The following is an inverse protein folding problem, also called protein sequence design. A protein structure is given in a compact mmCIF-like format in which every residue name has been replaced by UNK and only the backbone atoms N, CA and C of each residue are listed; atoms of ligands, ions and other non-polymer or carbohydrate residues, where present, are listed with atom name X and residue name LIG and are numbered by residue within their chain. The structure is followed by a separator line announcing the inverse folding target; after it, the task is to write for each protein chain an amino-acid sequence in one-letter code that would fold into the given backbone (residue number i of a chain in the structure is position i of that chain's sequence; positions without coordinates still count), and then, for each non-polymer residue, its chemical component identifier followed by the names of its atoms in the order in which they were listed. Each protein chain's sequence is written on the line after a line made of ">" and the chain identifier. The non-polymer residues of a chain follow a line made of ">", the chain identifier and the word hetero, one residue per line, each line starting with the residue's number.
data_IF_108423380422
#
_entry.id   IF_108423380422
#
_cell.length_a   1.000
_cell.length_b   1.000
_cell.length_c   1.000
_cell.angle_alpha   90.00
_cell.angle_beta   90.00
_cell.angle_gamma   90.00
#
_symmetry.space_group_name_H-M   'P 1'
#
loop_
_entity.id
_entity.type
_entity.pdbx_description
1 polymer ?
#
# COMPACT_ATOMS: atom_id res chain seq x y z
N UNK A 1 -45.50 10.11 9.52
CA UNK A 1 -46.10 9.61 8.62
C UNK A 1 -47.05 8.42 8.97
N UNK A 2 -48.14 8.00 8.85
CA UNK A 2 -49.01 6.85 9.41
C UNK A 2 -48.56 5.31 8.61
N UNK A 3 -48.55 4.44 9.80
CA UNK A 3 -48.78 3.04 9.26
C UNK A 3 -49.10 2.85 8.46
N UNK A 4 -48.90 1.17 7.38
CA UNK A 4 -49.83 1.19 6.86
C UNK A 4 -51.52 0.55 8.01
N UNK A 5 -51.21 0.01 8.67
CA UNK A 5 -51.62 -0.80 9.91
C UNK A 5 -52.39 0.44 10.56
N UNK A 6 -51.95 1.91 10.55
CA UNK A 6 -53.01 2.82 11.27
C UNK A 6 -53.77 2.98 9.78
N UNK A 7 -53.47 3.37 8.89
CA UNK A 7 -54.55 4.02 7.58
C UNK A 7 -54.94 2.62 7.16
N UNK A 8 -55.27 1.38 7.55
CA UNK A 8 -56.51 0.64 7.29
C UNK A 8 -57.35 0.68 8.29
N UNK A 9 -57.16 0.67 9.71
CA UNK A 9 -57.74 0.84 10.72
C UNK A 9 -58.58 2.28 10.45
N UNK A 10 -57.88 3.41 9.81
CA UNK A 10 -58.59 4.38 10.04
C UNK A 10 -59.97 4.60 8.93
N UNK A 11 -59.34 3.57 7.92
CA UNK A 11 -60.60 3.65 7.15
C UNK A 11 -61.20 2.75 7.13
N UNK A 12 -61.53 1.52 7.85
CA UNK A 12 -62.18 0.10 8.83
C UNK A 12 -63.33 0.64 9.46
N UNK A 13 -62.76 1.61 9.87
CA UNK A 13 -63.80 2.64 11.54
C UNK A 13 -64.38 3.13 10.41
N UNK A 14 -64.12 4.07 9.15
CA UNK A 14 -64.94 5.01 8.62
C UNK A 14 -66.39 4.31 7.94
N UNK A 15 -65.81 2.93 7.72
CA UNK A 15 -66.92 2.86 7.01
C UNK A 15 -67.76 1.87 7.68
N UNK A 16 -67.37 1.83 9.08
CA UNK A 16 -68.34 1.08 10.49
C UNK A 16 -69.02 2.02 10.70
N UNK A 17 -68.85 3.34 10.93
CA UNK A 17 -69.25 4.61 11.45
C UNK A 17 -70.14 5.46 10.21
N UNK A 18 -70.65 5.00 8.95
CA UNK A 18 -71.50 5.48 7.78
C UNK A 18 -71.02 6.33 7.23
N UNK A 19 -69.59 6.72 6.63
CA UNK A 19 -68.84 7.71 6.20
C UNK A 19 -68.72 9.24 7.29
N UNK A 20 -68.64 8.86 8.55
CA UNK A 20 -68.62 10.18 9.38
C UNK A 20 -66.98 10.32 9.75
N UNK A 21 -66.76 11.53 8.81
CA UNK A 21 -65.20 12.11 9.04
C UNK A 21 -64.98 12.08 10.03
N UNK A 22 -66.13 13.24 11.17
CA UNK A 22 -65.91 14.09 12.47
C UNK A 22 -65.58 12.86 13.42
N UNK A 23 -66.19 12.10 13.06
CA UNK A 23 -66.48 10.88 14.21
C UNK A 23 -65.75 10.19 14.78
N UNK A 24 -64.95 9.74 13.29
CA UNK A 24 -63.62 8.86 12.61
C UNK A 24 -62.25 9.30 13.40
N UNK A 25 -62.33 10.76 13.73
CA UNK A 25 -61.60 11.57 13.99
C UNK A 25 -61.23 11.80 15.48
N UNK A 26 -62.39 11.97 16.17
CA UNK A 26 -62.57 12.01 17.19
C UNK A 26 -61.94 10.83 18.01
N UNK A 27 -62.50 9.77 17.42
CA UNK A 27 -62.07 8.30 17.66
C UNK A 27 -60.23 7.91 18.21
N UNK A 28 -60.45 8.31 16.79
CA UNK A 28 -58.61 7.85 16.70
C UNK A 28 -57.47 8.92 16.72
N UNK A 29 -57.82 9.96 17.47
CA UNK A 29 -57.07 11.05 17.59
C UNK A 29 -56.03 11.52 16.24
N UNK A 30 -55.94 10.64 15.12
CA UNK A 30 -55.05 10.79 13.68
C UNK A 30 -56.11 10.42 12.86
N UNK A 31 -56.39 11.34 11.64
CA UNK A 31 -55.96 11.32 10.94
C UNK A 31 -56.12 12.46 10.34
N UNK A 32 -55.49 13.53 9.36
CA UNK A 32 -56.45 14.47 8.49
C UNK A 32 -57.42 14.48 7.78
N UNK A 33 -58.47 14.99 7.42
CA UNK A 33 -59.83 15.10 6.84
C UNK A 33 -59.31 14.44 5.34
N UNK A 34 -58.30 15.16 5.02
CA UNK A 34 -58.09 14.67 3.56
C UNK A 34 -57.14 13.78 3.22
N UNK A 35 -56.18 13.46 4.56
CA UNK A 35 -55.91 11.87 4.66
C UNK A 35 -56.74 11.05 4.41
N UNK A 36 -57.39 11.21 5.27
CA UNK A 36 -58.69 9.53 5.60
C UNK A 36 -59.95 10.28 3.87
N UNK A 37 -59.97 10.64 3.47
CA UNK A 37 -60.85 10.82 2.23
C UNK A 37 -59.42 10.07 0.77
N UNK A 38 -58.28 10.92 0.74
CA UNK A 38 -57.49 9.70 0.23
C UNK A 38 -57.52 8.36 0.44
N UNK A 39 -57.21 8.07 1.49
CA UNK A 39 -56.93 6.70 1.58
C UNK A 39 -58.67 5.48 1.85
N UNK A 40 -59.49 6.48 1.83
CA UNK A 40 -60.65 6.13 1.60
C UNK A 40 -60.83 5.61 -0.21
N UNK A 41 -60.67 6.95 -0.75
CA UNK A 41 -60.88 6.37 -2.17
C UNK A 41 -59.87 5.39 -2.83
N UNK A 42 -58.45 5.25 -2.24
CA UNK A 42 -57.87 4.49 -3.00
C UNK A 42 -58.49 2.76 -2.23
N UNK A 43 -58.87 2.60 -0.78
CA UNK A 43 -59.27 1.67 -0.74
C UNK A 43 -60.51 0.94 -1.75
N UNK A 44 -61.61 1.87 -1.74
CA UNK A 44 -62.55 1.95 -2.58
C UNK A 44 -62.18 1.36 -4.36
N UNK A 45 -60.70 1.74 -4.95
CA UNK A 45 -60.21 1.77 -6.14
C UNK A 45 -59.97 0.29 -6.59
N UNK A 46 -58.80 -0.19 -5.25
CA UNK A 46 -58.06 -1.25 -5.35
C UNK A 46 -58.30 -2.24 -4.34
N UNK A 47 -59.29 -2.29 -2.78
CA UNK A 47 -59.97 -2.98 -1.99
C UNK A 47 -58.71 -2.91 -1.07
N UNK A 48 -57.29 -2.11 -1.01
CA UNK A 48 -56.26 -2.12 -0.39
C UNK A 48 -55.60 -1.19 -0.49
N UNK A 49 -54.97 -0.85 0.60
CA UNK A 49 -54.20 0.52 0.40
C UNK A 49 -52.73 0.66 0.41
N UNK A 50 -52.23 1.39 -0.26
CA UNK A 50 -51.01 0.90 -0.87
C UNK A 50 -49.93 1.39 0.18
N UNK A 51 -48.88 -0.03 0.78
CA UNK A 51 -47.50 0.50 1.54
C UNK A 51 -46.32 1.07 1.47
N UNK A 52 -46.22 1.91 0.52
CA UNK A 52 -45.52 2.74 -0.13
C UNK A 52 -45.52 3.59 -0.79
N UNK A 53 -44.96 4.96 -1.69
CA UNK A 53 -44.86 5.76 -2.29
C UNK A 53 -44.43 4.66 -3.75
N UNK A 54 -45.67 4.26 -4.51
CA UNK A 54 -44.97 3.85 -5.75
C UNK A 54 -45.20 4.95 -6.82
N UNK A 55 -43.97 5.34 -7.30
CA UNK A 55 -43.74 6.32 -8.64
C UNK A 55 -44.42 5.72 -9.80
N UNK A 56 -45.60 5.54 -9.68
CA UNK A 56 -46.23 5.15 -10.70
C UNK A 56 -46.12 5.63 -12.23
N UNK A 57 -45.58 7.16 -12.43
CA UNK A 57 -45.13 7.75 -13.43
C UNK A 57 -43.79 7.20 -14.08
N UNK A 58 -44.61 5.84 -14.72
CA UNK A 58 -43.64 5.30 -15.76
C UNK A 58 -43.23 6.97 -16.65
N UNK A 59 -41.89 7.26 -16.85
CA UNK A 59 -41.59 8.45 -18.01
C UNK A 59 -41.67 7.87 -19.20
N UNK A 60 -41.80 6.93 -19.59
CA UNK A 60 -41.97 6.39 -21.06
C UNK A 60 -42.96 4.96 -21.37
N UNK A 61 -44.28 4.98 -22.20
CA UNK A 61 -44.58 3.94 -22.58
C UNK A 61 -44.04 2.67 -22.48
N UNK A 62 -44.81 1.60 -22.42
CA UNK A 62 -43.97 0.26 -22.77
C UNK A 62 -43.77 0.35 -24.41
N UNK A 63 -44.59 0.62 -25.29
CA UNK A 63 -44.62 1.16 -26.75
C UNK A 63 -42.76 1.71 -27.06
N UNK A 64 -43.17 2.78 -26.98
CA UNK A 64 -41.54 3.20 -26.93
C UNK A 64 -40.28 2.38 -26.23
N UNK A 65 -40.58 1.88 -25.25
CA UNK A 65 -39.70 0.91 -25.01
C UNK A 65 -39.79 0.14 -25.92
N UNK A 66 -40.48 -0.97 -26.55
CA UNK A 66 -40.16 -1.99 -27.64
C UNK A 66 -39.23 -1.37 -28.56
N UNK A 67 -39.81 -0.41 -29.02
CA UNK A 67 -39.59 0.08 -30.29
C UNK A 67 -37.63 0.89 -30.31
N UNK A 68 -37.34 1.42 -29.05
CA UNK A 68 -35.91 1.86 -28.65
C UNK A 68 -34.95 0.42 -28.37
N UNK A 69 -35.12 -0.75 -28.05
CA UNK A 69 -34.80 -2.19 -28.24
C UNK A 69 -34.45 -2.88 -29.47
N UNK A 70 -36.16 -2.50 -30.32
CA UNK A 70 -35.68 -3.07 -31.64
C UNK A 70 -34.78 -2.58 -32.01
N UNK A 71 -35.01 -1.11 -32.49
CA UNK A 71 -33.95 -0.30 -33.33
C UNK A 71 -32.44 -0.47 -32.55
N UNK A 72 -32.49 -0.54 -31.30
CA UNK A 72 -31.03 -0.96 -31.11
C UNK A 72 -30.26 -2.49 -31.28
N UNK A 73 -31.60 -3.59 -31.23
CA UNK A 73 -30.78 -4.62 -32.14
C UNK A 73 -30.45 -4.77 -33.26
N UNK A 74 -31.33 -4.05 -34.50
CA UNK A 74 -31.25 -3.78 -35.86
C UNK A 74 -29.76 -2.94 -36.22
N UNK A 75 -29.63 -2.19 -34.78
CA UNK A 75 -28.12 -1.16 -35.39
C UNK A 75 -27.49 -1.42 -34.88
N UNK A 76 -27.04 -2.93 -34.89
CA UNK A 76 -25.76 -3.55 -33.95
C UNK A 76 -25.03 -2.91 -32.58
N UNK A 77 -26.17 -2.88 -31.72
CA UNK A 77 -26.03 -2.34 -30.31
C UNK A 77 -25.67 -1.39 -30.00
N UNK A 78 -25.17 -0.32 -30.38
CA UNK A 78 -24.73 1.00 -30.14
C UNK A 78 -25.92 1.54 -29.39
N UNK A 79 -25.58 1.75 -28.43
CA UNK A 79 -26.54 2.81 -27.24
C UNK A 79 -26.43 4.35 -28.11
N UNK A 80 -25.29 4.57 -28.39
CA UNK A 80 -25.24 6.00 -28.39
C UNK A 80 -25.79 6.41 -30.20
N UNK A 81 -25.46 5.45 -30.40
CA UNK A 81 -26.83 5.37 -32.08
C UNK A 81 -28.21 6.11 -31.66
N UNK A 82 -28.52 4.93 -31.05
CA UNK A 82 -30.07 4.64 -30.51
C UNK A 82 -30.94 5.60 -30.09
N UNK A 83 -30.01 6.47 -29.01
CA UNK A 83 -30.16 7.76 -28.44
C UNK A 83 -29.97 8.72 -29.52
N UNK A 84 -29.51 9.16 -30.30
CA UNK A 84 -29.43 10.28 -31.44
C UNK A 84 -30.42 9.96 -32.54
N UNK A 85 -30.66 8.63 -32.61
CA UNK A 85 -31.94 8.60 -33.52
C UNK A 85 -33.18 8.58 -33.22
N UNK A 86 -33.65 8.51 -32.08
CA UNK A 86 -34.55 8.24 -31.57
C UNK A 86 -35.18 9.75 -30.31
N UNK A 87 -33.99 10.16 -30.11
CA UNK A 87 -34.03 11.61 -29.13
C UNK A 87 -34.62 11.11 -27.46
N UNK A 88 -34.92 10.05 -26.98
CA UNK A 88 -35.20 9.71 -26.24
C UNK A 88 -34.81 8.07 -26.55
N UNK A 89 -34.38 7.30 -25.45
CA UNK A 89 -34.52 7.48 -23.62
C UNK A 89 -33.40 7.79 -23.06
N UNK A 90 -32.56 7.86 -21.88
CA UNK A 90 -31.50 7.83 -21.31
C UNK A 90 -30.56 6.55 -21.69
N UNK A 91 -29.04 6.43 -21.54
CA UNK A 91 -28.36 5.59 -21.35
C UNK A 91 -28.57 4.14 -20.58
N UNK A 92 -28.77 4.73 -19.42
CA UNK A 92 -29.03 4.14 -17.94
C UNK A 92 -30.28 3.32 -18.32
N UNK A 93 -31.52 4.54 -18.25
CA UNK A 93 -33.27 3.51 -19.06
C UNK A 93 -33.15 2.77 -20.24
N UNK A 94 -32.10 2.67 -21.14
CA UNK A 94 -32.20 1.80 -22.38
C UNK A 94 -31.48 0.74 -21.81
N UNK A 95 -30.35 1.09 -21.35
CA UNK A 95 -29.91 -0.58 -20.48
C UNK A 95 -30.45 -1.37 -19.59
N UNK A 96 -31.54 -0.33 -18.95
CA UNK A 96 -32.46 -1.30 -18.20
C UNK A 96 -33.47 -2.24 -18.66
N UNK A 97 -34.22 -1.53 -20.49
CA UNK A 97 -35.35 -2.07 -20.67
C UNK A 97 -34.60 -3.16 -21.70
N UNK A 98 -33.26 -3.39 -21.84
CA UNK A 98 -32.51 -4.19 -22.54
C UNK A 98 -32.39 -5.44 -21.76
N UNK A 99 -31.99 -4.95 -20.35
CA UNK A 99 -32.02 -6.13 -19.58
C UNK A 99 -32.93 -6.41 -18.43
N UNK A 100 -34.08 -6.19 -18.80
CA UNK A 100 -35.91 -6.57 -19.10
C UNK A 100 -36.45 -7.33 -20.06
N UNK A 101 -35.81 -6.66 -21.05
CA UNK A 101 -36.31 -7.75 -22.28
C UNK A 101 -35.61 -8.78 -22.77
N UNK A 102 -34.41 -8.37 -22.62
CA UNK A 102 -33.15 -9.24 -23.22
C UNK A 102 -32.31 -9.69 -22.51
N UNK A 103 -32.40 -10.71 -21.42
CA UNK A 103 -31.00 -10.88 -20.02
C UNK A 103 -30.19 -11.84 -20.90
N UNK A 104 -30.20 -12.03 -21.93
CA UNK A 104 -29.03 -12.84 -22.74
C UNK A 104 -28.34 -11.61 -23.30
N UNK A 105 -28.33 -10.67 -23.96
CA UNK A 105 -27.58 -9.72 -23.96
C UNK A 105 -26.99 -8.86 -22.95
N UNK A 106 -26.91 -9.22 -21.40
CA UNK A 106 -26.54 -9.21 -20.49
C UNK A 106 -25.31 -9.50 -20.73
N UNK A 107 -23.96 -8.04 -21.42
CA UNK A 107 -22.75 -8.64 -21.42
C UNK A 107 -22.51 -8.32 -19.53
N UNK A 108 -22.16 -10.06 -19.62
CA UNK A 108 -21.30 -10.48 -18.27
C UNK A 108 -20.54 -9.67 -18.46
N UNK A 109 -20.27 -8.59 -18.11
CA UNK A 109 -18.90 -7.92 -17.76
C UNK A 109 -18.40 -8.61 -16.89
N UNK A 110 -17.72 -9.56 -17.58
CA UNK A 110 -16.73 -10.28 -17.04
C UNK A 110 -15.43 -9.22 -15.95
N UNK A 111 -16.30 -8.94 -15.32
CA UNK A 111 -15.83 -7.69 -14.09
C UNK A 111 -14.37 -8.92 -13.23
N UNK A 112 -13.34 -8.49 -14.45
CA UNK A 112 -12.61 -9.26 -14.07
C UNK A 112 -13.02 -10.88 -13.77
N UNK A 113 -12.17 -11.86 -15.06
CA UNK A 113 -11.91 -13.25 -14.45
C UNK A 113 -11.72 -13.40 -13.00
N UNK A 114 -12.62 -14.25 -12.26
CA UNK A 114 -12.81 -14.37 -10.78
C UNK A 114 -11.20 -13.95 -10.20
N UNK A 115 -11.14 -12.77 -9.49
CA UNK A 115 -9.94 -12.71 -8.51
C UNK A 115 -9.59 -14.23 -7.85
N UNK A 116 -9.17 -15.03 -8.53
CA UNK A 116 -8.87 -16.28 -7.70
C UNK A 116 -7.99 -16.24 -6.59
N UNK A 117 -8.51 -16.14 -5.46
CA UNK A 117 -8.18 -16.01 -4.03
C UNK A 117 -7.39 -17.09 -3.83
N UNK A 118 -5.94 -16.74 -4.26
CA UNK A 118 -4.74 -17.54 -3.53
C UNK A 118 -4.89 -17.56 -2.01
N UNK A 119 -5.12 -18.74 -1.32
CA UNK A 119 -4.54 -18.89 -0.16
C UNK A 119 -3.36 -18.23 -0.05
N UNK A 120 -3.19 -17.75 1.17
CA UNK A 120 -2.10 -17.02 1.58
C UNK A 120 -0.62 -18.38 1.71
N UNK A 121 -1.46 -19.44 2.17
CA UNK A 121 -0.35 -20.05 2.53
C UNK A 121 -0.01 -20.69 0.99
N UNK A 122 -0.69 -20.62 -0.08
CA UNK A 122 -0.14 -20.80 -1.54
C UNK A 122 0.36 -19.78 -1.99
N UNK A 123 0.46 -18.44 -1.58
CA UNK A 123 1.07 -17.75 -2.03
C UNK A 123 2.40 -17.35 -1.16
N UNK A 124 2.12 -17.92 -0.33
CA UNK A 124 3.96 -18.16 0.84
C UNK A 124 4.89 -19.11 0.13
N UNK A 125 4.13 -20.09 -0.18
CA UNK A 125 4.96 -21.36 -0.96
C UNK A 125 5.17 -20.66 -2.29
N UNK A 126 4.58 -20.16 -3.05
CA UNK A 126 5.58 -19.57 -4.57
C UNK A 126 5.95 -18.57 -4.43
N UNK A 127 6.30 -17.82 -3.35
CA UNK A 127 7.22 -16.90 -3.32
C UNK A 127 8.63 -17.49 -2.07
N UNK A 128 8.23 -18.38 -1.68
CA UNK A 128 9.69 -19.41 -1.77
C UNK A 128 10.34 -20.34 -2.76
N UNK A 129 9.23 -20.71 -3.49
CA UNK A 129 9.91 -21.11 -4.42
C UNK A 129 10.22 -20.32 -5.45
N UNK A 130 10.09 -18.94 -5.47
CA UNK A 130 10.31 -18.07 -6.15
C UNK A 130 11.93 -17.71 -5.64
N UNK A 131 12.07 -17.23 -4.71
CA UNK A 131 13.33 -16.63 -3.76
C UNK A 131 14.83 -17.97 -3.79
N UNK A 132 13.73 -19.36 -4.43
CA UNK A 132 15.23 -20.63 -3.84
C UNK A 132 15.34 -21.13 -5.48
N UNK A 133 14.57 -20.30 -6.14
CA UNK A 133 14.84 -20.93 -7.64
C UNK A 133 15.95 -20.55 -8.40
N UNK A 134 16.63 -21.48 -8.78
CA UNK A 134 17.38 -21.18 -10.06
C UNK A 134 17.11 -20.77 -11.51
N UNK A 135 15.98 -21.30 -11.63
CA UNK A 135 15.49 -20.99 -13.48
C UNK A 135 14.97 -19.79 -13.52
N UNK A 136 14.38 -19.41 -14.37
CA UNK A 136 13.83 -18.18 -14.51
C UNK A 136 12.31 -18.06 -14.28
N UNK A 137 11.65 -16.61 -13.46
CA UNK A 137 10.50 -16.25 -13.24
C UNK A 137 9.58 -16.72 -13.87
N UNK A 138 9.47 -16.53 -14.82
CA UNK A 138 8.22 -17.50 -15.87
C UNK A 138 8.58 -18.48 -15.66
N UNK A 139 9.22 -19.59 -15.37
CA UNK A 139 8.89 -21.37 -15.35
C UNK A 139 8.27 -21.20 -14.20
N UNK A 140 8.48 -20.58 -12.78
CA UNK A 140 8.24 -20.69 -11.49
C UNK A 140 6.56 -20.31 -11.92
N UNK A 141 5.97 -19.02 -12.84
CA UNK A 141 4.94 -18.57 -13.19
C UNK A 141 3.87 -19.74 -13.73
N UNK A 142 4.48 -20.52 -14.23
CA UNK A 142 4.31 -21.76 -15.28
C UNK A 142 3.41 -22.86 -14.03
N UNK A 143 4.53 -23.26 -13.67
CA UNK A 143 4.45 -24.23 -12.07
C UNK A 143 3.20 -23.90 -11.40
N UNK A 144 2.74 -22.20 -11.11
CA UNK A 144 2.04 -21.85 -10.14
C UNK A 144 1.10 -21.68 -10.70
N UNK A 145 0.54 -21.95 -11.88
CA UNK A 145 -0.59 -21.53 -12.69
C UNK A 145 -0.95 -19.97 -12.69
N UNK A 146 0.32 -18.98 -12.28
CA UNK A 146 0.13 -17.60 -12.10
C UNK A 146 0.76 -16.42 -12.81
N UNK A 147 0.49 -15.39 -13.12
CA UNK A 147 1.72 -14.28 -14.42
C UNK A 147 2.69 -13.95 -13.83
N UNK A 148 3.48 -14.00 -14.24
CA UNK A 148 4.94 -13.32 -13.91
C UNK A 148 4.62 -12.18 -12.89
N UNK A 149 3.76 -11.36 -13.39
CA UNK A 149 3.34 -9.96 -12.69
C UNK A 149 3.05 -10.04 -11.06
N UNK A 150 2.07 -10.94 -11.24
CA UNK A 150 1.15 -11.37 -9.70
C UNK A 150 2.52 -12.07 -8.93
N UNK A 151 3.53 -13.05 -9.17
CA UNK A 151 4.60 -13.30 -8.10
C UNK A 151 5.47 -12.04 -7.69
N UNK A 152 5.72 -11.33 -8.91
CA UNK A 152 6.37 -9.89 -8.02
C UNK A 152 5.95 -9.27 -7.31
N UNK A 153 4.87 -8.88 -7.48
CA UNK A 153 3.75 -8.53 -6.75
C UNK A 153 3.33 -9.03 -5.31
N UNK A 154 3.34 -10.35 -5.11
CA UNK A 154 3.15 -10.90 -3.78
C UNK A 154 4.65 -11.19 -3.12
N UNK A 155 5.87 -11.05 -3.63
CA UNK A 155 7.08 -11.11 -3.31
C UNK A 155 7.47 -9.63 -2.50
N UNK A 156 6.68 -8.29 -3.02
CA UNK A 156 6.93 -7.36 -2.75
C UNK A 156 5.83 -7.20 -1.77
N UNK A 157 4.64 -7.93 -1.96
CA UNK A 157 4.00 -7.54 -0.31
C UNK A 157 4.50 -8.43 0.78
N UNK A 158 5.07 -9.45 0.56
CA UNK A 158 5.73 -10.24 2.16
C UNK A 158 6.73 -10.26 2.35
N UNK A 159 7.77 -9.21 1.14
CA UNK A 159 9.11 -9.53 1.92
C UNK A 159 9.46 -7.44 1.84
N UNK A 160 8.55 -6.96 1.22
CA UNK A 160 8.63 -5.45 1.00
C UNK A 160 9.48 -5.29 -0.35
N UNK A 161 8.98 -4.16 -0.83
CA UNK A 161 9.93 -3.05 -2.19
C UNK A 161 11.02 -3.46 -2.17
N UNK A 162 11.72 -4.27 -2.36
CA UNK A 162 12.79 -3.78 -2.61
C UNK A 162 13.46 -2.62 -3.99
N UNK A 163 14.11 -1.81 -3.97
CA UNK A 163 14.31 -0.70 -4.29
C UNK A 163 14.73 -1.36 -6.13
N UNK A 164 13.41 -0.92 -7.21
CA UNK A 164 13.51 -1.02 -8.24
C UNK A 164 15.02 -1.40 -8.55
N UNK A 165 15.39 -2.62 -9.29
CA UNK A 165 16.26 -3.14 -9.89
C UNK A 165 16.55 -1.81 -10.82
N UNK A 166 17.46 -0.98 -11.16
CA UNK A 166 17.85 0.25 -11.96
C UNK A 166 17.44 -0.61 -13.12
N UNK A 167 16.12 -1.01 -13.75
CA UNK A 167 16.29 -1.29 -15.16
C UNK A 167 16.58 -0.21 -16.23
N UNK A 168 17.59 -0.57 -17.29
CA UNK A 168 18.00 -0.21 -18.18
C UNK A 168 17.17 0.92 -18.83
N UNK A 169 16.99 2.18 -18.12
CA UNK A 169 16.25 3.53 -18.78
C UNK A 169 16.38 3.96 -20.00
N UNK A 170 15.83 3.50 -21.18
CA UNK A 170 15.80 3.93 -22.42
C UNK A 170 16.10 5.64 -22.21
N UNK A 171 17.30 6.22 -23.34
CA UNK A 171 17.93 7.51 -22.90
C UNK A 171 16.47 8.72 -22.93
N UNK A 172 15.78 8.89 -22.28
CA UNK A 172 15.03 10.56 -22.68
C UNK A 172 14.41 10.61 -21.44
N UNK A 173 14.83 11.52 -20.96
CA UNK A 173 14.30 12.65 -19.62
C UNK A 173 14.94 12.15 -18.51
N UNK A 174 16.10 12.91 -17.85
CA UNK A 174 16.93 12.96 -17.29
C UNK A 174 15.80 13.69 -16.54
N UNK A 175 15.80 13.27 -14.60
CA UNK A 175 15.15 13.82 -13.60
C UNK A 175 16.09 15.30 -13.42
N UNK A 176 15.51 16.13 -13.24
CA UNK A 176 16.43 17.48 -12.19
C UNK A 176 16.95 17.18 -11.08
N UNK A 177 17.97 16.31 -11.18
CA UNK A 177 18.60 16.31 -9.77
C UNK A 177 19.77 17.09 -9.83
N UNK A 178 19.13 18.14 -8.45
CA UNK A 178 19.86 19.71 -8.08
C UNK A 178 21.12 19.05 -7.83
N UNK A 179 22.12 19.38 -8.97
CA UNK A 179 23.51 19.34 -8.55
C UNK A 179 24.10 19.57 -6.83
N UNK A 180 23.22 20.50 -6.19
CA UNK A 180 23.99 21.12 -5.39
C UNK A 180 23.69 19.72 -4.13
N UNK A 181 22.67 18.97 -4.19
CA UNK A 181 22.07 17.52 -3.43
C UNK A 181 22.92 16.55 -3.62
N UNK A 182 23.22 16.44 -4.54
CA UNK A 182 24.37 15.20 -5.26
C UNK A 182 25.85 15.83 -4.15
N UNK A 183 25.90 17.45 -4.43
CA UNK A 183 27.78 17.24 -3.66
C UNK A 183 27.14 17.48 -2.26
N UNK A 184 25.96 17.79 -1.56
CA UNK A 184 26.17 17.30 -0.33
C UNK A 184 26.35 15.89 -0.16
N UNK A 185 25.73 15.07 -0.56
CA UNK A 185 25.36 13.44 -0.31
C UNK A 185 26.94 13.20 -0.76
N UNK A 186 27.26 13.20 -1.82
CA UNK A 186 29.10 13.05 -1.49
C UNK A 186 29.67 13.44 -0.50
N UNK A 187 29.56 14.73 0.00
CA UNK A 187 30.48 15.17 1.14
C UNK A 187 29.72 14.30 2.40
N UNK A 188 28.45 13.79 2.73
CA UNK A 188 28.13 13.00 3.25
C UNK A 188 28.51 11.43 3.27
N UNK A 189 29.15 11.08 2.08
CA UNK A 189 29.58 9.86 2.04
C UNK A 189 30.79 9.97 2.41
N UNK A 190 31.76 11.09 1.64
CA UNK A 190 33.14 10.75 2.26
C UNK A 190 33.31 11.34 3.67
N UNK A 191 32.27 11.87 4.36
CA UNK A 191 32.64 12.01 6.06
C UNK A 191 32.39 10.80 6.05
N UNK A 192 31.51 9.77 6.28
CA UNK A 192 30.86 8.54 6.87
C UNK A 192 32.29 7.79 6.38
N UNK A 193 32.79 7.95 5.40
CA UNK A 193 33.78 6.97 5.03
C UNK A 193 35.11 7.25 5.81
N UNK A 194 35.32 8.63 6.45
CA UNK A 194 36.42 9.17 7.43
C UNK A 194 35.95 8.27 8.65
N UNK A 195 34.79 8.78 9.47
CA UNK A 195 34.42 8.64 10.62
C UNK A 195 34.80 6.18 10.53
N UNK A 196 34.29 5.90 9.25
CA UNK A 196 34.31 4.30 9.79
C UNK A 196 35.64 4.02 9.63
N UNK A 197 36.85 4.61 9.23
CA UNK A 197 37.91 4.39 8.94
C UNK A 197 38.95 4.90 10.57
N UNK A 198 38.09 5.76 10.81
CA UNK A 198 38.90 6.76 12.49
C UNK A 198 38.34 5.19 13.45
N UNK A 199 37.03 4.87 13.66
CA UNK A 199 36.48 3.96 13.92
C UNK A 199 37.19 2.48 14.36
N UNK A 200 37.33 2.41 13.08
CA UNK A 200 38.40 1.18 12.77
C UNK A 200 39.76 1.26 13.46
N UNK A 201 40.64 1.87 13.41
CA UNK A 201 41.67 2.32 14.03
C UNK A 201 41.02 2.39 15.56
N UNK A 202 40.55 3.02 16.21
CA UNK A 202 40.32 3.14 17.85
C UNK A 202 40.30 1.48 18.17
N UNK A 203 39.19 0.97 17.10
CA UNK A 203 38.68 -0.76 17.84
C UNK A 203 40.00 -1.44 17.34
N UNK A 204 41.12 -1.14 16.65
CA UNK A 204 41.89 -2.32 16.44
C UNK A 204 43.35 -1.65 17.87
N UNK A 205 42.99 -0.34 17.73
CA UNK A 205 44.24 0.38 19.15
C UNK A 205 43.62 -0.72 20.10
N UNK A 206 42.09 -0.81 20.10
CA UNK A 206 41.94 -1.28 22.21
C UNK A 206 42.51 -2.57 22.00
N UNK A 207 41.52 -3.38 21.00
CA UNK A 207 41.81 -4.60 20.66
C UNK A 207 43.41 -4.89 21.06
N UNK A 208 45.07 -4.35 20.41
CA UNK A 208 45.73 -4.74 20.14
C UNK A 208 45.94 -4.52 22.09
N UNK A 209 45.78 -3.35 22.82
CA UNK A 209 45.70 -3.31 23.98
C UNK A 209 45.62 -3.92 24.49
N UNK A 210 44.51 -4.84 24.66
CA UNK A 210 44.11 -6.13 25.33
C UNK A 210 45.13 -6.75 25.41
N UNK A 211 45.77 -7.51 23.98
CA UNK A 211 46.48 -8.22 23.56
C UNK A 211 47.36 -8.45 23.51
N UNK A 212 48.27 -6.98 24.04
CA UNK A 212 49.64 -6.81 24.26
C UNK A 212 49.74 -6.53 26.24
N UNK A 213 48.61 -5.71 26.33
CA UNK A 213 48.62 -5.23 27.61
C UNK A 213 48.33 -6.18 29.04
N UNK A 214 47.38 -7.07 28.29
CA UNK A 214 46.47 -7.93 29.05
C UNK A 214 45.69 -7.04 30.10
N UNK A 215 45.15 -6.35 29.94
CA UNK A 215 44.89 -4.98 31.09
C UNK A 215 43.35 -5.48 30.50
N UNK A 216 42.32 -6.10 31.49
CA UNK A 216 40.99 -6.40 30.72
C UNK A 216 40.27 -5.27 30.32
N UNK A 217 39.36 -5.56 29.42
CA UNK A 217 38.64 -4.38 29.21
C UNK A 217 37.76 -3.11 29.39
N UNK A 218 38.68 -2.25 30.32
CA UNK A 218 38.57 -1.45 30.60
C UNK A 218 39.48 0.07 29.89
N UNK A 219 41.01 -0.24 29.36
CA UNK A 219 41.94 0.18 29.10
C UNK A 219 41.23 1.68 28.67
N UNK A 220 41.20 3.07 28.93
CA UNK A 220 41.40 3.89 27.85
C UNK A 220 42.52 4.46 27.44
N UNK A 221 42.70 4.54 25.86
CA UNK A 221 44.04 4.46 25.04
C UNK A 221 45.21 5.89 25.73
N UNK A 222 44.28 6.86 26.68
CA UNK A 222 44.42 7.77 27.17
C UNK A 222 45.38 7.81 28.67
N UNK A 223 45.01 6.58 29.54
CA UNK A 223 45.62 6.21 30.51
C UNK A 223 47.01 5.70 30.06
N UNK A 224 47.44 5.23 28.77
CA UNK A 224 48.29 4.68 28.58
C UNK A 224 49.44 5.35 29.16
N UNK A 225 50.84 4.33 29.29
CA UNK A 225 52.18 4.88 29.86
C UNK A 225 53.01 5.64 28.35
N UNK A 226 53.60 6.32 27.97
CA UNK A 226 54.28 6.66 26.60
C UNK A 226 55.32 5.39 26.02
N UNK A 227 55.40 4.68 26.95
CA UNK A 227 55.89 3.28 26.59
C UNK A 227 55.06 2.26 25.81
N UNK A 228 54.02 2.15 26.24
CA UNK A 228 52.88 1.29 25.77
C UNK A 228 52.17 1.50 24.81
N UNK A 229 52.01 3.17 24.89
CA UNK A 229 51.52 3.91 23.18
C UNK A 229 52.70 3.02 22.62
N UNK A 230 54.03 3.52 22.67
CA UNK A 230 55.05 3.22 21.22
C UNK A 230 55.05 1.79 21.38
N UNK A 231 55.34 1.08 22.02
CA UNK A 231 54.81 -0.11 22.14
C UNK A 231 52.92 -0.98 20.90
N UNK A 232 52.65 -0.35 20.91
CA UNK A 232 50.74 -0.23 20.40
C UNK A 232 51.91 0.02 19.06
N UNK A 233 52.05 2.02 18.97
CA UNK A 233 52.67 2.15 17.54
C UNK A 233 53.48 1.11 16.97
N UNK A 234 54.66 1.00 17.34
CA UNK A 234 55.06 -0.44 17.09
C UNK A 234 54.40 -1.58 16.60
N UNK A 235 53.59 -2.47 17.12
CA UNK A 235 53.05 -3.61 16.73
C UNK A 235 51.41 -3.00 15.24
N UNK A 236 51.40 -1.56 15.26
CA UNK A 236 50.25 -1.31 14.45
C UNK A 236 51.04 -0.63 13.19
N UNK A 237 52.20 -0.23 12.99
CA UNK A 237 52.83 0.57 11.89
C UNK A 237 53.05 -0.13 10.64
N UNK A 238 52.05 -2.01 10.80
CA UNK A 238 52.21 -2.39 9.30
C UNK A 238 51.13 -1.88 8.75
N UNK A 239 49.79 -1.58 9.50
CA UNK A 239 48.36 -1.48 9.15
C UNK A 239 47.97 -0.21 8.63
N UNK A 240 48.37 0.91 9.78
CA UNK A 240 48.07 2.00 9.86
C UNK A 240 49.30 3.02 9.76
N UNK A 241 48.70 4.46 8.67
CA UNK A 241 50.12 5.55 8.85
C UNK A 241 50.54 5.70 10.41
N UNK A 242 51.96 6.38 10.49
CA UNK A 242 52.47 7.03 11.74
C UNK A 242 51.75 7.85 12.13
N UNK A 243 51.02 8.99 11.51
CA UNK A 243 50.66 10.55 11.70
C UNK A 243 49.39 9.37 12.43
N UNK A 244 48.54 8.68 12.14
CA UNK A 244 47.11 8.61 12.26
C UNK A 244 47.28 7.96 13.62
N UNK A 245 47.96 6.93 13.93
CA UNK A 245 48.80 6.24 14.79
C UNK A 245 48.52 7.38 16.04
N UNK A 246 49.38 8.52 16.07
CA UNK A 246 50.53 9.34 16.97
C UNK A 246 49.25 9.95 17.35
N UNK A 247 48.40 10.56 16.30
CA UNK A 247 47.29 11.41 16.44
C UNK A 247 46.34 10.43 17.31
N UNK A 248 45.74 9.25 17.11
CA UNK A 248 44.65 8.68 18.15
C UNK A 248 45.10 8.05 19.43
N UNK A 249 46.58 8.30 19.89
CA UNK A 249 47.01 7.60 21.00
C UNK A 249 47.74 9.01 21.81
N UNK A 250 47.45 10.24 21.24
CA UNK A 250 47.83 11.56 21.81
C UNK A 250 48.75 11.69 22.11
N UNK A 251 50.46 11.00 21.09
CA UNK A 251 51.45 10.79 21.62
C UNK A 251 52.30 11.80 20.63
N UNK A 252 53.31 12.48 21.46
CA UNK A 252 54.00 13.39 20.22
C UNK A 252 54.86 12.80 19.72
N UNK A 253 55.86 13.24 18.81
CA UNK A 253 56.51 12.50 17.70
C UNK A 253 57.83 12.35 18.75
N UNK A 254 58.04 13.31 19.25
CA UNK A 254 59.40 13.35 19.98
C UNK A 254 59.15 12.41 21.07
N UNK A 255 58.44 12.06 21.82
CA UNK A 255 57.89 11.37 22.80
C UNK A 255 58.60 9.68 21.67
N UNK A 256 57.44 9.48 21.01
CA UNK A 256 57.76 8.12 19.89
C UNK A 256 59.06 7.75 20.05
N UNK A 257 60.07 8.82 18.92
CA UNK A 257 61.18 8.43 19.14
C UNK A 257 62.21 8.28 19.67
N UNK A 258 62.11 9.19 20.69
CA UNK A 258 62.83 8.84 22.70
C UNK A 258 62.51 7.28 22.50
N UNK A 259 61.24 7.08 23.17
CA UNK A 259 61.13 5.37 23.46
C UNK A 259 61.83 4.64 22.63
N UNK A 260 61.56 4.69 21.46
CA UNK A 260 61.91 3.91 20.05
C UNK A 260 63.47 3.29 20.41
N UNK A 261 64.38 4.50 20.05
CA UNK A 261 65.48 4.73 20.39
C UNK A 261 66.12 4.23 21.35
N UNK A 262 65.35 4.27 22.74
CA UNK A 262 65.98 3.70 23.97
C UNK A 262 65.55 2.33 23.93
N UNK A 263 64.45 1.48 23.55
CA UNK A 263 64.10 0.48 23.18
C UNK A 263 64.78 -0.20 22.77
N UNK A 264 65.50 0.24 21.72
CA UNK A 264 66.70 -0.36 20.62
C UNK A 264 67.93 -0.83 21.12
N UNK A 265 68.54 0.36 21.96
CA UNK A 265 69.79 0.29 22.59
C UNK A 265 69.33 -0.95 24.04
N UNK A 266 68.15 -1.24 24.87
CA UNK A 266 68.26 -2.16 25.67
C UNK A 266 68.34 -3.25 24.85
N UNK A 267 67.39 -3.80 23.58
CA UNK A 267 67.60 -5.22 22.91
C UNK A 267 68.92 -5.10 22.48
N UNK A 268 69.99 -4.24 21.94
CA UNK A 268 71.23 -4.45 21.93
C UNK A 268 72.28 -4.59 22.71
N UNK A 269 71.83 -4.85 24.20
CA UNK A 269 72.54 -5.44 25.36
C UNK A 269 72.21 -6.49 26.00
N UNK A 270 70.92 -6.70 25.47
CA UNK A 270 70.84 -8.38 25.85
C UNK A 270 70.61 -9.47 24.96
N UNK A 271 71.64 -9.15 24.37
CA UNK A 271 72.17 -10.16 23.32
C UNK A 271 73.71 -10.42 24.21
N UNK A 272 73.83 -11.48 24.88
CA UNK A 272 75.01 -12.00 25.21
C UNK A 272 75.91 -12.81 23.86
N UNK A 273 76.74 -12.57 23.68
CA UNK A 273 76.97 -13.78 22.66
C UNK A 273 77.70 -15.02 23.40
#
# INVERSE_FOLDING_TARGET
>A
MYSYEERIRAVKLYIKLGQRLNATIRQLGYPTKNALKGWYREYIQSQDLRTGYVRLWQKYSTQQKQVAVEHFMEHGQCMAFTMRTLGYPSREALSDWINELHPELRRKVVTKAANVSHTPAHKAAAVLDFCTRQTSATAVAKSVAVSRYTLYKWKDQLLGREAPTPMKQKTTDTPDVDPAKLTELQQQVVSLLRDIRRLQLEHDILNKANELLKKGLGVTPQLLSNREKTLLVDAMKNTYTLTELLTALDLARSSYFYHCARSKVRTSMQTPA
#
